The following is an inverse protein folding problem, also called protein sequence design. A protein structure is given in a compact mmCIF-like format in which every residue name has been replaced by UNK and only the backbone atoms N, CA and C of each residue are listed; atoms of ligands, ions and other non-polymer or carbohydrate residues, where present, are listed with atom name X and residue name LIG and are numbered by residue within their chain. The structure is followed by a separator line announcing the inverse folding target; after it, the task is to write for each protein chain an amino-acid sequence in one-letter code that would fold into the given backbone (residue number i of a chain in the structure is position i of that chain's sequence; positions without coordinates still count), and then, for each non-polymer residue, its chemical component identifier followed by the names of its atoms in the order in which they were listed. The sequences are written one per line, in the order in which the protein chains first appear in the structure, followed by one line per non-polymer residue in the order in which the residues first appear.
data_IF_872117377266
#
_entry.id   IF_872117377266
#
_cell.length_a   1.000
_cell.length_b   1.000
_cell.length_c   1.000
_cell.angle_alpha   90.00
_cell.angle_beta   90.00
_cell.angle_gamma   90.00
#
_symmetry.space_group_name_H-M   'P 1'
#
loop_
_entity.id
_entity.type
_entity.pdbx_description
1 polymer ?
#
# COMPACT_ATOMS: atom_id res chain seq x y z
N UNK A 1 5.65 28.92 17.61
CA UNK A 1 5.20 28.85 16.07
C UNK A 1 5.09 27.30 15.71
N UNK A 2 4.33 26.75 14.86
CA UNK A 2 4.56 25.69 14.61
C UNK A 2 5.36 25.99 12.83
N UNK A 3 6.51 25.59 13.13
CA UNK A 3 7.62 25.82 12.31
C UNK A 3 6.77 24.96 10.61
N UNK A 4 6.55 25.48 9.34
CA UNK A 4 6.19 25.15 8.34
C UNK A 4 6.62 24.05 7.95
N UNK A 5 5.75 22.99 7.75
CA UNK A 5 5.76 21.36 7.28
C UNK A 5 6.78 21.95 5.83
N UNK A 6 7.70 20.55 5.62
CA UNK A 6 8.83 21.20 4.09
C UNK A 6 8.09 21.02 3.04
N UNK A 7 8.51 21.51 2.01
CA UNK A 7 7.48 21.19 1.00
C UNK A 7 7.99 19.64 0.33
N UNK A 8 6.66 19.18 -0.77
CA UNK A 8 7.30 18.09 -1.22
C UNK A 8 7.78 18.01 -1.83
N UNK A 9 9.40 17.18 -2.11
CA UNK A 9 10.04 16.91 -2.71
C UNK A 9 10.21 16.62 -4.17
N UNK A 10 10.71 17.52 -5.06
CA UNK A 10 10.31 17.13 -6.73
C UNK A 10 10.78 16.26 -7.39
N UNK A 11 9.73 15.55 -8.19
CA UNK A 11 10.15 14.27 -8.44
C UNK A 11 11.53 14.25 -9.73
N UNK A 12 11.83 13.16 -9.04
CA UNK A 12 13.70 13.16 -9.29
C UNK A 12 13.32 12.85 -11.24
N UNK A 13 14.62 13.60 -11.33
CA UNK A 13 14.63 13.92 -13.24
C UNK A 13 15.50 12.12 -13.67
N UNK A 14 15.79 11.85 -13.07
CA UNK A 14 16.46 10.30 -13.40
C UNK A 14 16.62 9.41 -12.37
N UNK A 15 15.47 7.90 -12.13
CA UNK A 15 15.62 6.94 -10.91
C UNK A 15 17.05 6.57 -10.80
N UNK A 16 17.15 6.46 -9.77
CA UNK A 16 18.09 5.36 -9.52
C UNK A 16 17.42 3.94 -9.39
N UNK A 17 18.39 3.44 -9.43
CA UNK A 17 18.57 1.64 -9.72
C UNK A 17 19.26 0.85 -9.07
N UNK A 18 18.96 0.28 -7.48
CA UNK A 18 19.53 -0.89 -6.86
C UNK A 18 19.44 -2.13 -7.30
N UNK A 19 20.36 -3.46 -7.37
CA UNK A 19 19.84 -4.89 -7.23
C UNK A 19 19.65 -5.26 -5.90
N UNK A 20 19.23 -6.53 -5.59
CA UNK A 20 19.30 -6.92 -4.53
C UNK A 20 19.08 -8.45 -4.62
N UNK A 21 19.92 -9.41 -3.84
CA UNK A 21 19.37 -10.79 -4.12
C UNK A 21 17.99 -11.06 -3.58
N UNK A 22 17.49 -10.83 -2.68
CA UNK A 22 16.32 -11.21 -2.13
C UNK A 22 15.50 -9.74 -1.29
N UNK A 23 14.41 -10.21 -1.71
CA UNK A 23 13.37 -9.23 -1.01
C UNK A 23 13.37 -8.64 0.71
N UNK A 24 14.15 -9.34 1.24
CA UNK A 24 14.40 -9.23 2.45
C UNK A 24 15.73 -7.85 2.19
N UNK A 25 16.77 -8.11 1.62
CA UNK A 25 17.82 -7.30 1.63
C UNK A 25 17.19 -6.04 1.34
N UNK A 26 16.19 -6.24 0.18
CA UNK A 26 15.74 -4.96 -0.30
C UNK A 26 14.88 -3.77 1.06
N UNK A 27 14.32 -5.11 1.66
CA UNK A 27 13.50 -4.07 2.56
C UNK A 27 14.60 -3.51 3.92
N UNK A 28 15.82 -4.47 4.45
CA UNK A 28 16.47 -4.35 5.14
C UNK A 28 17.37 -2.54 4.71
N UNK A 29 17.31 -1.68 3.27
CA UNK A 29 17.98 -1.04 2.73
C UNK A 29 16.51 -0.13 3.24
N UNK A 30 15.47 -0.33 3.44
CA UNK A 30 14.46 0.60 3.46
C UNK A 30 14.32 0.62 5.32
N UNK A 31 14.94 -0.21 5.74
CA UNK A 31 14.47 0.16 7.53
C UNK A 31 16.10 0.56 7.86
N UNK A 32 17.13 0.76 6.95
CA UNK A 32 18.33 1.73 7.36
C UNK A 32 18.16 3.54 8.18
N UNK A 33 16.72 3.71 8.08
CA UNK A 33 15.84 4.96 8.51
C UNK A 33 14.37 4.60 8.64
N UNK A 34 14.46 3.80 10.23
CA UNK A 34 13.35 3.13 10.40
C UNK A 34 12.25 4.30 11.01
N UNK A 35 12.36 5.28 11.03
CA UNK A 35 11.65 6.85 11.71
C UNK A 35 10.33 6.66 10.78
N UNK A 36 9.05 7.26 11.34
CA UNK A 36 8.31 7.56 10.64
C UNK A 36 6.93 6.45 9.98
N UNK A 37 6.49 6.75 9.03
CA UNK A 37 5.61 6.14 8.33
C UNK A 37 6.09 5.60 6.71
N UNK A 38 5.99 4.04 6.38
CA UNK A 38 6.56 3.90 5.09
C UNK A 38 4.98 2.94 4.99
N UNK A 39 4.52 3.67 3.79
CA UNK A 39 3.57 2.96 3.16
C UNK A 39 3.75 2.69 2.01
N UNK A 40 3.37 0.94 2.20
CA UNK A 40 3.27 0.05 1.00
C UNK A 40 2.16 -0.10 -0.11
N UNK A 41 2.09 0.66 -1.38
CA UNK A 41 1.30 0.26 -2.24
C UNK A 41 1.62 -0.98 -3.46
N UNK A 42 0.42 -1.66 -3.61
CA UNK A 42 0.27 -2.49 -4.59
C UNK A 42 -0.70 -2.04 -5.94
N UNK A 43 -0.21 -2.77 -7.32
CA UNK A 43 -1.46 -3.06 -7.87
C UNK A 43 -2.31 -4.29 -7.47
N UNK A 44 -3.38 -4.27 -7.08
CA UNK A 44 -4.07 -5.09 -7.17
C UNK A 44 -4.38 -6.15 -7.79
N UNK A 45 -3.88 -7.44 -7.24
CA UNK A 45 -4.08 -9.25 -8.30
C UNK A 45 -5.29 -8.91 -8.68
N UNK A 46 -5.59 -9.38 -9.99
CA UNK A 46 -6.91 -9.75 -10.36
C UNK A 46 -6.83 -11.08 -10.61
N UNK A 47 -8.32 -11.99 -10.97
CA UNK A 47 -8.90 -13.23 -11.35
C UNK A 47 -7.51 -13.92 -12.71
N UNK A 48 -7.38 -12.97 -13.53
CA UNK A 48 -6.12 -12.68 -14.65
C UNK A 48 -4.80 -13.50 -14.30
N UNK A 49 -4.38 -12.87 -13.07
CA UNK A 49 -2.87 -13.12 -12.48
C UNK A 49 -3.33 -13.69 -11.08
N UNK A 50 -4.20 -14.89 -10.91
CA UNK A 50 -3.84 -15.46 -9.68
C UNK A 50 -3.27 -16.59 -9.77
N UNK A 51 -2.62 -16.97 -10.70
CA UNK A 51 -1.49 -17.66 -11.00
C UNK A 51 -0.14 -17.07 -10.05
N UNK A 52 0.26 -16.06 -10.09
CA UNK A 52 1.09 -15.42 -9.82
C UNK A 52 1.45 -15.34 -8.30
N UNK A 53 2.31 -15.32 -7.95
CA UNK A 53 2.62 -15.02 -6.07
C UNK A 53 2.19 -13.65 -6.28
N UNK A 54 1.16 -13.05 -5.24
CA UNK A 54 0.67 -11.68 -5.03
C UNK A 54 1.62 -10.70 -3.79
N UNK A 55 1.99 -9.87 -4.55
CA UNK A 55 2.47 -8.72 -3.68
C UNK A 55 1.96 -9.13 -1.94
N UNK A 56 0.79 -9.12 -1.73
CA UNK A 56 0.58 -8.91 -0.39
C UNK A 56 1.34 -10.79 0.49
N UNK A 57 1.21 -11.66 -0.63
CA UNK A 57 2.06 -12.23 0.25
C UNK A 57 3.23 -12.32 0.17
N UNK A 58 4.25 -11.89 -0.68
CA UNK A 58 5.63 -11.71 -0.30
C UNK A 58 5.93 -10.41 0.42
N UNK A 59 5.39 -9.65 0.70
CA UNK A 59 5.49 -8.51 1.74
C UNK A 59 5.06 -8.95 3.18
N UNK A 60 4.00 -9.86 3.26
CA UNK A 60 3.95 -10.77 4.50
C UNK A 60 5.12 -11.44 4.72
N UNK A 61 5.63 -12.54 3.68
CA UNK A 61 6.36 -13.44 4.05
C UNK A 61 7.72 -13.13 4.18
N UNK A 62 8.25 -11.81 2.96
CA UNK A 62 9.68 -11.79 2.93
C UNK A 62 10.06 -10.43 3.20
N UNK A 63 9.01 -9.06 3.78
CA UNK A 63 9.28 -7.53 4.00
C UNK A 63 8.94 -7.30 5.40
N UNK A 64 7.47 -7.48 5.72
CA UNK A 64 7.31 -7.48 7.34
C UNK A 64 7.98 -8.00 8.16
N UNK A 65 8.53 -9.52 7.99
CA UNK A 65 9.86 -9.80 9.37
C UNK A 65 10.57 -8.90 9.50
N UNK A 66 11.49 -8.65 8.54
CA UNK A 66 12.66 -7.21 8.44
C UNK A 66 12.16 -6.59 9.10
N UNK A 67 11.00 -5.79 8.86
CA UNK A 67 10.73 -4.47 9.23
C UNK A 67 9.82 -4.15 10.88
N UNK A 68 9.36 -5.78 10.84
CA UNK A 68 8.72 -5.73 12.47
C UNK A 68 9.35 -4.93 13.65
N UNK A 69 11.13 -5.53 13.44
CA UNK A 69 11.59 -5.23 15.17
C UNK A 69 11.80 -3.74 14.75
N UNK A 70 11.74 -3.05 14.18
CA UNK A 70 11.37 -1.20 14.12
C UNK A 70 9.50 -1.15 13.84
N UNK A 71 8.92 -1.48 13.59
CA UNK A 71 7.59 -1.08 13.50
C UNK A 71 6.70 -1.45 14.85
N UNK A 72 5.60 -0.57 15.02
CA UNK A 72 4.66 -0.72 16.38
C UNK A 72 3.27 -1.03 15.93
N UNK A 73 3.12 -0.57 14.42
CA UNK A 73 1.57 -0.44 14.06
C UNK A 73 1.53 -0.94 12.31
N UNK A 74 1.15 -2.10 11.81
CA UNK A 74 0.85 -2.34 10.82
C UNK A 74 -1.03 -1.59 10.48
N UNK A 75 -0.78 -0.63 9.59
CA UNK A 75 -2.35 -0.43 9.13
C UNK A 75 -2.42 -1.24 7.45
N UNK A 76 -3.72 -1.76 7.50
CA UNK A 76 -3.82 -2.58 6.17
C UNK A 76 -5.35 -2.15 5.47
N UNK A 77 -5.10 -1.85 4.01
CA UNK A 77 -6.23 -1.23 3.28
C UNK A 77 -7.15 -2.48 3.42
N UNK A 78 -7.95 -2.54 4.71
CA UNK A 78 -9.64 -3.84 4.46
C UNK A 78 -10.31 -3.19 5.55
N UNK A 79 -11.78 -3.40 4.59
CA UNK A 79 -12.85 -2.64 5.54
C UNK A 79 -13.54 -4.00 6.35
N UNK A 80 -13.83 -2.87 7.78
CA UNK A 80 -14.56 -3.52 8.80
C UNK A 80 -15.49 -2.72 9.38
N UNK A 81 -16.65 -3.49 8.80
CA UNK A 81 -18.49 -2.55 9.14
C UNK A 81 -18.31 -2.32 10.62
N UNK A 82 -18.76 -1.53 11.56
CA UNK A 82 -18.48 -0.78 13.26
C UNK A 82 -19.90 -1.21 13.24
N UNK A 83 -20.68 -2.20 12.70
CA UNK A 83 -22.07 -2.88 13.14
C UNK A 83 -23.04 -3.75 12.07
N UNK A 84 -24.16 -4.21 12.56
CA UNK A 84 -24.84 -4.76 11.78
C UNK A 84 -25.69 -3.63 10.24
N UNK A 85 -24.52 -3.88 8.87
CA UNK A 85 -24.68 -2.63 8.05
C UNK A 85 -26.40 -3.23 6.93
N UNK A 86 -26.19 -4.39 7.32
CA UNK A 86 -27.28 -5.56 6.91
C UNK A 86 -26.59 -4.87 5.08
N UNK A 87 -27.98 -4.45 4.67
CA UNK A 87 -28.09 -4.87 2.89
C UNK A 87 -27.16 -3.92 2.09
N UNK A 88 -26.93 -2.98 3.19
CA UNK A 88 -25.57 -1.89 2.45
C UNK A 88 -24.09 -1.97 2.45
N UNK A 89 -23.63 -3.28 3.49
CA UNK A 89 -22.43 -3.77 3.25
C UNK A 89 -22.74 -4.49 2.13
N UNK A 90 -23.31 -6.04 2.59
CA UNK A 90 -23.48 -7.09 1.34
C UNK A 90 -23.99 -6.51 -0.02
N UNK A 91 -24.23 -5.07 -0.54
CA UNK A 91 -24.27 -4.70 -1.69
C UNK A 91 -23.18 -4.17 -2.32
N UNK A 92 -22.48 -3.07 -1.31
CA UNK A 92 -21.47 -2.48 -1.63
C UNK A 92 -20.11 -3.74 -1.61
N UNK A 93 -19.89 -4.88 -0.65
CA UNK A 93 -18.79 -6.37 -0.38
C UNK A 93 -19.28 -7.07 -2.20
N UNK A 94 -20.36 -7.17 -2.26
CA UNK A 94 -20.46 -7.55 -3.62
C UNK A 94 -20.05 -7.12 -4.82
N UNK A 95 -20.36 -5.58 -5.06
CA UNK A 95 -20.42 -4.75 -5.97
C UNK A 95 -19.11 -4.67 -6.23
N UNK A 96 -18.01 -4.14 -5.20
CA UNK A 96 -16.35 -3.87 -5.37
C UNK A 96 -16.02 -5.84 -5.60
N UNK A 97 -16.01 -6.73 -4.98
CA UNK A 97 -15.74 -7.91 -5.84
C UNK A 97 -15.94 -8.16 -6.90
N UNK A 98 -17.43 -8.05 -7.71
CA UNK A 98 -17.13 -7.91 -9.13
C UNK A 98 -16.40 -7.10 -9.31
N UNK A 99 -16.35 -5.62 -9.28
CA UNK A 99 -15.58 -4.67 -10.43
C UNK A 99 -14.13 -4.81 -10.63
N UNK A 100 -13.37 -5.53 -9.02
CA UNK A 100 -12.19 -5.31 -8.92
C UNK A 100 -11.64 -6.52 -9.49
N UNK A 101 -12.42 -8.02 -9.70
CA UNK A 101 -11.80 -9.23 -9.83
C UNK A 101 -11.07 -9.46 -9.26
N UNK A 102 -10.91 -9.54 -8.09
CA UNK A 102 -9.98 -10.00 -6.90
C UNK A 102 -9.96 -11.35 -6.45
N UNK A 103 -8.70 -12.05 -6.56
CA UNK A 103 -8.75 -13.74 -6.16
C UNK A 103 -9.59 -14.07 -5.26
N UNK A 104 -10.06 -14.76 -5.16
CA UNK A 104 -10.66 -15.32 -3.32
C UNK A 104 -9.97 -15.57 -2.65
N UNK A 105 -8.64 -15.88 -2.86
CA UNK A 105 -7.60 -16.05 -1.72
C UNK A 105 -7.32 -14.96 -1.07
N UNK A 106 -7.21 -13.93 -1.68
CA UNK A 106 -6.87 -12.39 -1.08
C UNK A 106 -7.37 -12.11 0.32
N UNK A 107 -8.68 -12.67 0.33
CA UNK A 107 -9.26 -12.46 2.05
C UNK A 107 -7.95 -13.47 3.20
N UNK A 108 -8.29 -14.49 2.88
CA UNK A 108 -6.97 -15.40 3.34
C UNK A 108 -5.65 -14.68 3.46
N UNK A 109 -5.10 -14.26 2.13
CA UNK A 109 -3.72 -13.56 2.31
C UNK A 109 -3.90 -12.19 3.11
N UNK A 110 -5.30 -11.43 3.34
CA UNK A 110 -4.80 -10.23 4.93
C UNK A 110 -4.63 -11.12 5.98
N UNK A 111 -6.13 -12.06 6.41
CA UNK A 111 -6.05 -12.75 7.63
C UNK A 111 -5.01 -13.13 7.56
N UNK A 112 -3.65 -13.63 6.92
CA UNK A 112 -2.76 -14.29 7.23
C UNK A 112 -2.08 -13.36 7.23
N UNK A 113 -1.18 -11.69 6.54
CA UNK A 113 -1.11 -10.82 7.19
C UNK A 113 -1.23 -10.08 8.40
N UNK A 114 -2.20 -9.98 8.82
CA UNK A 114 -3.12 -9.37 10.19
C UNK A 114 -2.16 -10.50 11.28
N UNK A 115 -2.77 -11.82 11.30
CA UNK A 115 -1.97 -12.81 12.03
C UNK A 115 -0.50 -12.48 12.26
N UNK A 116 -0.16 -12.61 11.34
CA UNK A 116 1.81 -12.53 11.07
C UNK A 116 2.22 -11.57 11.42
N UNK A 117 1.44 -10.10 11.72
CA UNK A 117 1.83 -8.49 11.99
C UNK A 117 2.04 -9.35 13.76
N UNK A 118 0.68 -9.84 14.10
CA UNK A 118 0.25 -9.81 15.70
C UNK A 118 1.32 -10.82 16.20
N UNK A 119 2.34 -11.88 15.61
CA UNK A 119 3.06 -12.64 15.53
C UNK A 119 4.48 -12.37 16.27
N UNK A 120 4.75 -11.73 15.34
CA UNK A 120 5.89 -10.55 15.03
C UNK A 120 5.75 -9.27 15.99
N UNK A 121 4.63 -9.20 16.71
CA UNK A 121 4.44 -8.03 17.99
C UNK A 121 4.36 -6.75 17.29
N UNK A 122 3.39 -6.85 15.83
CA UNK A 122 3.56 -5.55 15.29
C UNK A 122 1.53 -5.32 15.49
N UNK A 123 1.51 -4.43 16.13
CA UNK A 123 -0.04 -4.03 16.32
C UNK A 123 -1.20 -3.94 14.91
N UNK A 124 -1.95 -4.78 14.20
CA UNK A 124 -2.22 -4.55 13.15
C UNK A 124 -3.45 -3.88 13.27
N UNK A 125 -4.49 -3.31 12.25
CA UNK A 125 -5.34 -1.95 12.16
C UNK A 125 -6.02 -2.02 10.77
N UNK A 126 -7.60 -2.00 10.57
CA UNK A 126 -8.01 -2.59 9.84
C UNK A 126 -9.10 -1.27 9.71
N UNK A 127 -10.00 -0.91 9.03
CA UNK A 127 -10.10 0.47 8.37
C UNK A 127 -11.85 0.41 9.31
N UNK A 128 -12.29 0.81 10.23
CA UNK A 128 -13.80 0.89 10.74
C UNK A 128 -14.63 1.42 10.28
N UNK A 129 -15.54 1.04 9.63
CA UNK A 129 -16.71 1.67 8.40
C UNK A 129 -17.92 1.70 9.27
N UNK A 130 -18.43 2.90 9.22
CA UNK A 130 -19.93 3.04 9.75
C UNK A 130 -20.75 2.34 9.02
N UNK A 131 -21.93 1.89 9.52
CA UNK A 131 -23.32 1.66 8.09
C UNK A 131 -23.90 3.23 7.79
N UNK A 132 -23.68 4.46 8.14
CA UNK A 132 -24.36 5.10 7.09
C UNK A 132 -22.95 5.36 6.05
N UNK A 133 -21.70 5.17 6.18
CA UNK A 133 -20.71 5.09 5.07
C UNK A 133 -21.46 4.55 4.25
N UNK A 134 -21.67 3.37 4.76
CA UNK A 134 -22.39 1.84 3.72
C UNK A 134 -23.04 2.88 3.40
N UNK A 135 -23.85 3.51 3.73
CA UNK A 135 -25.36 3.93 2.98
C UNK A 135 -25.22 4.86 2.25
N UNK A 136 -23.82 6.17 2.31
CA UNK A 136 -23.45 6.70 1.32
C UNK A 136 -23.11 5.97 -0.02
N UNK A 137 -22.63 5.19 -0.30
CA UNK A 137 -21.76 4.67 -1.38
C UNK A 137 -22.77 3.96 -2.29
N UNK A 138 -23.91 4.07 -2.06
CA UNK A 138 -25.30 3.66 -2.98
C UNK A 138 -25.19 4.65 -3.85
N UNK A 139 -24.79 4.78 -5.40
CA UNK A 139 -25.22 6.03 -6.29
C UNK A 139 -26.46 5.33 -6.61
N UNK A 140 -26.70 6.15 -7.63
CA UNK A 140 -28.18 5.84 -8.58
C UNK A 140 -27.96 4.54 -9.04
N UNK A 141 -29.10 4.23 -8.77
CA UNK A 141 -29.57 2.86 -9.30
C UNK A 141 -29.54 1.74 -8.47
N UNK A 142 -28.46 2.13 -7.46
CA UNK A 142 -27.88 0.69 -6.59
C UNK A 142 -26.17 0.25 -6.98
N UNK A 143 -25.72 0.85 -8.08
CA UNK A 143 -24.64 0.89 -8.02
C UNK A 143 -23.60 1.51 -6.88
N UNK A 144 -21.91 0.95 -6.66
CA UNK A 144 -21.33 1.72 -5.99
C UNK A 144 -20.77 2.44 -6.53
N UNK A 145 -21.02 4.01 -5.84
CA UNK A 145 -20.08 4.84 -6.04
C UNK A 145 -18.44 4.87 -5.95
N UNK A 146 -17.80 4.68 -7.04
CA UNK A 146 -16.33 4.27 -6.89
C UNK A 146 -15.41 5.69 -6.12
N UNK A 147 -15.87 6.59 -6.84
CA UNK A 147 -15.23 8.04 -6.60
C UNK A 147 -15.49 8.35 -4.95
N UNK A 148 -16.68 8.15 -4.42
CA UNK A 148 -16.81 7.94 -2.92
C UNK A 148 -15.90 7.17 -2.30
N UNK A 149 -16.30 6.02 -2.62
CA UNK A 149 -15.67 4.53 -2.15
C UNK A 149 -13.92 4.70 -2.20
N UNK A 150 -13.05 5.37 -3.30
CA UNK A 150 -11.92 5.54 -3.07
C UNK A 150 -11.11 6.57 -2.40
N UNK A 151 -12.07 8.00 -2.07
CA UNK A 151 -12.10 9.03 -1.44
C UNK A 151 -12.39 8.82 -0.01
N UNK A 152 -13.25 7.97 0.47
CA UNK A 152 -13.70 7.36 2.16
C UNK A 152 -12.61 6.62 2.43
N UNK A 153 -11.83 5.54 1.48
CA UNK A 153 -10.75 4.51 1.83
C UNK A 153 -9.46 5.63 2.19
N UNK A 154 -9.31 6.52 1.32
CA UNK A 154 -7.89 7.50 1.45
C UNK A 154 -8.20 7.91 2.62
N UNK A 155 -9.33 8.47 3.30
CA UNK A 155 -9.58 9.33 4.36
C UNK A 155 -9.73 8.34 5.50
N UNK A 156 -9.66 7.25 5.75
CA UNK A 156 -9.60 6.58 6.38
C UNK A 156 -8.37 5.70 6.99
N UNK A 157 -7.36 6.01 5.69
CA UNK A 157 -6.36 5.55 5.72
C UNK A 157 -5.20 6.66 6.45
N UNK A 158 -5.86 7.89 6.24
CA UNK A 158 -5.40 8.78 6.58
C UNK A 158 -5.34 9.29 8.38
N UNK A 159 -6.75 8.58 8.88
CA UNK A 159 -7.22 8.99 10.02
C UNK A 159 -6.88 7.84 10.78
N UNK A 160 -6.51 6.90 10.39
CA UNK A 160 -5.68 5.23 11.28
C UNK A 160 -4.40 5.34 11.36
N UNK A 161 -3.10 6.19 10.50
CA UNK A 161 -1.92 6.36 10.20
C UNK A 161 -1.69 7.77 11.33
N UNK A 162 -2.55 9.01 11.22
CA UNK A 162 -2.76 9.81 12.33
C UNK A 162 -2.95 9.42 14.01
N UNK A 163 -3.82 8.38 13.71
CA UNK A 163 -4.15 7.48 15.12
C UNK A 163 -3.08 6.68 15.49
N UNK A 164 -2.59 5.77 14.82
CA UNK A 164 -1.59 4.87 15.44
C UNK A 164 0.11 5.77 15.82
N UNK A 165 0.49 6.94 14.82
CA UNK A 165 1.11 7.78 15.42
C UNK A 165 1.44 8.46 16.64
N UNK A 166 -0.12 8.64 16.89
CA UNK A 166 -0.22 9.26 18.44
C UNK A 166 -0.35 8.35 19.80
N UNK A 167 -0.30 6.81 19.35
CA UNK A 167 -0.13 5.81 20.27
C UNK A 167 0.75 5.72 21.02
N UNK A 168 0.92 5.08 22.13
CA UNK A 168 1.98 4.98 23.07
C UNK A 168 3.38 3.61 21.93
N UNK A 169 4.29 3.83 21.64
CA UNK A 169 5.32 3.26 21.13
C UNK A 169 5.83 2.48 22.30
N UNK A 170 5.85 0.82 21.94
CA UNK A 170 6.33 -0.13 22.82
C UNK A 170 8.24 -0.24 22.07
N UNK A 171 8.99 0.46 23.37
CA UNK A 171 10.26 0.84 23.11
C UNK A 171 11.17 1.23 21.93
N UNK A 172 11.91 1.18 21.40
CA UNK A 172 12.39 1.73 20.17
C UNK A 172 11.68 1.36 18.67
N UNK A 173 10.42 1.55 18.61
CA UNK A 173 9.70 0.97 17.57
C UNK A 173 9.12 2.09 16.87
N UNK A 174 10.06 3.20 16.30
CA UNK A 174 9.22 4.14 15.94
C UNK A 174 8.29 4.17 14.63
N UNK A 175 8.39 3.00 13.70
CA UNK A 175 7.73 2.42 12.19
C UNK A 175 6.44 2.45 12.40
N UNK A 176 5.29 3.33 11.63
CA UNK A 176 4.11 2.68 11.39
C UNK A 176 4.40 2.21 9.93
N UNK A 177 3.70 0.77 9.73
CA UNK A 177 3.69 0.32 8.41
C UNK A 177 2.05 0.95 7.96
N UNK A 178 1.99 1.09 6.82
CA UNK A 178 0.74 1.27 5.72
C UNK A 178 0.68 0.21 4.40
N UNK A 179 -0.59 -0.60 4.24
CA UNK A 179 -0.24 -1.49 3.18
C UNK A 179 -2.15 -1.74 2.64
N UNK A 180 -1.37 -1.15 1.19
CA UNK A 180 -3.36 -0.87 0.44
C UNK A 180 -2.64 -0.83 -0.92
N UNK A 181 -3.95 -0.41 -2.07
CA UNK A 181 -3.13 -0.04 -3.04
C UNK A 181 -2.27 1.04 -3.53
N UNK A 182 -1.22 0.87 -4.45
CA UNK A 182 -0.54 2.46 -4.84
C UNK A 182 -1.58 3.71 -5.29
N UNK A 183 -2.94 3.59 -5.75
CA UNK A 183 -3.05 4.65 -5.36
C UNK A 183 -3.42 5.43 -4.53
N UNK A 184 -3.55 5.18 -3.13
CA UNK A 184 -3.57 5.95 -1.73
C UNK A 184 -2.47 6.35 -1.11
N UNK A 185 -1.52 5.83 -1.18
CA UNK A 185 -0.01 6.14 -0.57
C UNK A 185 0.75 6.75 -1.66
N UNK A 186 0.41 7.34 -2.75
CA UNK A 186 1.07 8.46 -4.41
C UNK A 186 1.59 9.53 -3.50
N UNK A 187 2.79 10.16 -3.11
CA UNK A 187 2.87 11.27 -2.76
C UNK A 187 2.80 12.30 -3.59
N UNK A 188 3.05 12.12 -5.10
CA UNK A 188 2.56 12.85 -6.11
C UNK A 188 1.86 12.48 -7.17
N UNK A 189 0.13 12.53 -6.25
CA UNK A 189 -0.66 12.20 -7.05
C UNK A 189 -0.68 12.98 -8.39
N UNK A 190 -1.24 12.76 -9.82
CA UNK A 190 -2.35 13.57 -10.70
C UNK A 190 -3.37 14.08 -10.09
N UNK A 191 -3.41 15.65 -10.63
CA UNK A 191 -4.64 16.38 -9.67
C UNK A 191 -5.94 15.92 -9.90
N UNK A 192 -5.81 14.98 -11.16
CA UNK A 192 -7.58 14.18 -10.82
C UNK A 192 -7.44 13.31 -9.75
N UNK A 193 -6.38 12.48 -9.41
CA UNK A 193 -6.83 11.28 -8.81
C UNK A 193 -6.03 11.95 -7.23
N UNK A 194 -5.80 13.17 -6.70
CA UNK A 194 -5.10 13.88 -5.32
C UNK A 194 -6.25 13.59 -4.28
N UNK A 195 -7.41 13.48 -4.59
CA UNK A 195 -8.84 12.91 -3.36
C UNK A 195 -8.84 11.64 -3.05
N UNK A 196 -7.86 10.56 -3.71
CA UNK A 196 -7.89 9.21 -3.81
C UNK A 196 -6.37 9.39 -2.93
N UNK A 197 -5.50 9.73 -2.62
CA UNK A 197 -4.24 9.60 -1.87
C UNK A 197 -4.11 10.29 -0.68
N UNK A 198 -3.80 9.98 0.72
CA UNK A 198 -2.89 10.57 1.83
C UNK A 198 -1.90 10.75 2.02
N UNK A 199 -1.07 10.19 0.68
CA UNK A 199 0.38 10.49 1.09
C UNK A 199 0.62 11.86 1.33
N UNK A 200 0.38 13.02 0.29
CA UNK A 200 0.73 14.46 0.86
C UNK A 200 0.64 14.79 2.08
N UNK A 201 -0.76 14.52 2.26
CA UNK A 201 -1.23 15.01 3.58
C UNK A 201 -0.57 13.97 4.96
N UNK A 202 -0.16 13.37 4.75
CA UNK A 202 0.75 12.54 5.70
C UNK A 202 2.14 12.79 5.91
N UNK A 203 2.63 13.39 4.43
CA UNK A 203 4.36 13.46 4.42
C UNK A 203 4.28 15.23 4.95
N UNK A 204 2.67 15.37 4.95
CA UNK A 204 3.08 16.94 5.73
C UNK A 204 2.67 16.88 7.09
N UNK A 205 1.81 16.33 7.75
CA UNK A 205 1.46 15.66 9.13
C UNK A 205 3.20 15.43 10.08
N UNK A 206 4.02 14.41 9.31
CA UNK A 206 4.93 13.68 9.42
C UNK A 206 6.40 14.57 9.74
N UNK A 207 6.34 16.43 9.29
CA UNK A 207 7.19 16.35 8.92
C UNK A 207 8.22 16.32 7.55
N UNK A 208 8.18 15.51 6.82
CA UNK A 208 8.94 14.80 5.86
C UNK A 208 8.98 13.47 6.27
N UNK A 209 8.47 12.88 7.37
CA UNK A 209 9.49 11.42 7.82
C UNK A 209 7.63 10.05 7.31
N UNK A 210 7.55 10.46 5.70
CA UNK A 210 6.67 9.41 5.48
C UNK A 210 7.54 9.13 4.27
N UNK A 211 7.63 7.71 3.60
CA UNK A 211 8.36 7.25 2.25
C UNK A 211 7.16 6.45 1.68
N UNK A 212 6.86 6.80 0.52
CA UNK A 212 5.82 6.04 -0.49
C UNK A 212 6.74 5.04 -0.76
N UNK A 213 6.43 3.41 -1.28
CA UNK A 213 7.26 2.17 -1.12
C UNK A 213 5.82 1.10 -2.05
N UNK A 214 6.39 1.91 -3.52
CA UNK A 214 5.19 0.48 -4.42
C UNK A 214 5.91 -0.87 -4.89
N UNK A 215 5.17 -2.19 -4.30
CA UNK A 215 5.48 -2.76 -5.02
C UNK A 215 4.94 -3.54 -6.54
N UNK A 216 5.71 -4.00 -7.19
CA UNK A 216 5.45 -4.47 -8.53
C UNK A 216 5.75 -6.03 -9.03
N UNK A 217 4.60 -6.53 -9.11
CA UNK A 217 4.51 -7.39 -9.36
C UNK A 217 5.51 -8.13 -11.15
N UNK A 218 6.15 -8.18 -11.42
CA UNK A 218 6.30 -7.83 -12.90
C UNK A 218 5.53 -8.71 -14.30
N UNK A 219 5.00 -9.61 -14.17
CA UNK A 219 3.77 -10.29 -14.55
C UNK A 219 2.78 -9.21 -14.86
N UNK A 220 2.36 -8.41 -13.64
CA UNK A 220 1.50 -7.38 -13.97
C UNK A 220 1.86 -6.31 -14.95
N UNK A 221 2.94 -5.37 -14.44
CA UNK A 221 3.72 -4.40 -14.49
C UNK A 221 3.87 -4.47 -16.55
N UNK A 222 4.47 -5.59 -16.82
CA UNK A 222 4.55 -5.51 -18.13
C UNK A 222 3.22 -5.70 -19.29
N UNK A 223 2.33 -6.43 -18.27
CA UNK A 223 1.04 -6.54 -19.12
C UNK A 223 0.27 -4.93 -19.16
N UNK A 224 0.41 -4.21 -18.62
CA UNK A 224 0.04 -2.82 -18.19
C UNK A 224 0.29 -1.83 -18.90
N UNK A 225 -0.21 -1.17 -19.81
CA UNK A 225 0.14 0.12 -20.66
C UNK A 225 0.71 1.33 -19.81
N UNK A 226 0.48 1.60 -19.08
CA UNK A 226 0.38 2.59 -18.32
C UNK A 226 1.29 2.49 -17.20
N UNK A 227 1.88 1.33 -16.18
CA UNK A 227 2.94 0.50 -16.15
C UNK A 227 4.16 1.02 -16.75
N UNK A 228 3.91 0.31 -18.34
CA UNK A 228 5.22 0.60 -18.72
C UNK A 228 5.44 1.70 -19.27
N UNK A 229 4.58 2.81 -19.26
CA UNK A 229 4.80 4.51 -19.20
C UNK A 229 5.93 4.98 -17.72
N UNK A 230 6.06 4.21 -17.09
CA UNK A 230 6.38 4.91 -15.76
C UNK A 230 7.89 5.24 -16.36
N UNK A 231 8.28 6.24 -15.55
CA UNK A 231 9.69 6.67 -15.39
C UNK A 231 10.63 5.56 -15.00
N UNK A 232 10.04 4.42 -13.98
CA UNK A 232 11.27 3.62 -12.95
C UNK A 232 11.14 2.41 -14.14
N UNK A 233 9.98 1.72 -14.92
CA UNK A 233 9.79 0.79 -15.67
C UNK A 233 10.86 0.90 -16.15
N UNK A 234 11.57 2.09 -17.27
CA UNK A 234 12.60 1.89 -17.70
C UNK A 234 14.10 1.77 -17.48
N UNK A 235 13.92 2.25 -16.09
CA UNK A 235 15.32 1.97 -15.04
C UNK A 235 15.62 0.09 -14.99
N UNK A 236 14.18 -0.23 -14.35
CA UNK A 236 14.21 -1.84 -13.95
C UNK A 236 14.10 -2.45 -15.52
N UNK A 237 13.82 -2.16 -16.37
CA UNK A 237 14.56 -2.77 -17.76
C UNK A 237 15.71 -2.68 -18.25
N UNK A 238 16.46 -1.53 -17.63
CA UNK A 238 17.91 -1.56 -18.06
C UNK A 238 18.67 -2.22 -16.59
N UNK A 239 18.23 -2.73 -15.51
CA UNK A 239 18.57 -3.33 -14.60
C UNK A 239 18.44 -4.40 -14.59
N UNK A 240 17.84 -5.09 -15.54
CA UNK A 240 17.97 -6.67 -15.44
C UNK A 240 16.32 -7.44 -15.39
N UNK A 241 15.43 -6.73 -15.52
CA UNK A 241 14.32 -6.84 -15.12
C UNK A 241 14.08 -8.31 -15.26
N UNK A 242 13.42 -8.90 -14.22
CA UNK A 242 12.69 -10.11 -13.83
C UNK A 242 13.72 -11.29 -13.20
N UNK A 243 14.60 -10.68 -12.78
CA UNK A 243 15.93 -11.68 -12.33
C UNK A 243 15.97 -11.76 -11.26
N UNK A 244 16.00 -10.19 -10.70
CA UNK A 244 16.52 -9.66 -9.32
C UNK A 244 15.38 -9.18 -8.58
N UNK A 245 15.79 -8.70 -7.22
CA UNK A 245 14.60 -7.62 -6.77
C UNK A 245 15.37 -6.38 -7.14
N UNK A 246 14.66 -5.33 -7.77
CA UNK A 246 15.39 -3.83 -8.35
C UNK A 246 14.37 -3.26 -7.40
N UNK A 247 15.30 -2.08 -6.74
CA UNK A 247 14.60 -0.96 -5.96
C UNK A 247 15.10 0.35 -6.51
N UNK A 248 13.98 0.70 -7.15
CA UNK A 248 14.16 2.31 -8.04
C UNK A 248 13.85 3.42 -7.33
N UNK A 249 14.39 4.25 -6.33
CA UNK A 249 14.67 5.74 -5.81
C UNK A 249 13.60 6.74 -6.68
N UNK A 250 12.95 7.55 -5.98
CA UNK A 250 12.57 8.31 -6.52
C UNK A 250 12.79 9.41 -5.58
N UNK A 251 12.64 10.67 -5.61
CA UNK A 251 12.63 12.26 -5.00
C UNK A 251 11.92 11.94 -3.20
N UNK A 252 10.97 11.21 -3.48
CA UNK A 252 10.16 10.48 -2.21
C UNK A 252 9.67 9.60 -1.89
N UNK A 253 9.52 8.67 -3.31
CA UNK A 253 9.06 7.18 -2.74
C UNK A 253 10.86 6.35 -3.94
N UNK A 254 10.02 5.12 -3.67
CA UNK A 254 10.33 4.31 -4.14
C UNK A 254 9.72 3.01 -4.66
N UNK A 255 10.55 2.32 -5.89
CA UNK A 255 9.43 0.74 -6.28
C UNK A 255 10.57 0.00 -5.95
N UNK A 256 10.09 -0.86 -5.81
CA UNK A 256 10.32 -2.50 -5.75
C UNK A 256 9.57 -2.93 -6.76
N UNK A 257 10.68 -3.69 -7.70
CA UNK A 257 10.29 -4.64 -8.97
C UNK A 257 10.50 -6.14 -8.18
N UNK A 258 9.35 -7.17 -8.17
CA UNK A 258 10.19 -8.27 -7.82
C UNK A 258 10.32 -8.92 -8.79
N UNK A 259 11.42 -10.26 -8.48
CA UNK A 259 11.70 -11.24 -9.48
C UNK A 259 10.74 -11.96 -10.03
N UNK A 260 10.62 -12.20 -11.50
CA UNK A 260 10.05 -13.25 -11.67
C UNK A 260 9.80 -14.14 -10.94
N UNK A 261 8.38 -15.05 -10.82
CA UNK A 261 8.43 -16.14 -10.38
C UNK A 261 7.67 -17.29 -11.03
N UNK A 262 7.92 -18.01 -11.78
CA UNK A 262 7.08 -18.95 -12.34
C UNK A 262 5.86 -19.22 -12.11
N UNK A 263 4.61 -20.04 -12.02
CA UNK A 263 3.16 -20.03 -11.43
C UNK A 263 3.36 -20.46 -10.11
N UNK A 264 2.53 -19.91 -9.53
CA UNK A 264 2.76 -20.00 -7.93
C UNK A 264 2.28 -21.82 -7.51
N UNK A 265 3.40 -22.62 -6.70
CA UNK A 265 3.25 -23.71 -6.77
C UNK A 265 2.18 -24.53 -6.43
#
# INVERSE_FOLDING_TARGET
VLARPPPLPAPAATPEAARFTSLAAAAEALAADPGGVIAFGEIHQTRKTAGVRSALARFTDEILPVLAPHAAHLIVETWVATGACGESEKRVTEDVARTTERPAETENEIVTLLKRAKALGVAPHVLAVSCAEYQTLSGAGGAVDYDRLLSITAQHLERAIRQAVALPRGGARPLVIVYGGALHNDLHPDPALAKYSFGPAVFSFMRGAYREVDLYVPEMADATPAMRAQPWHRAWRRAGAGKEVVLVRRSAGSAILLPRRGPAP
#
